data_IF_802094924878
#
_entry.id   IF_802094924878
#
_cell.length_a   1.000
_cell.length_b   1.000
_cell.length_c   1.000
_cell.angle_alpha   90.00
_cell.angle_beta   90.00
_cell.angle_gamma   90.00
#
_symmetry.space_group_name_H-M   'P 1'
#
loop_
_entity.id
_entity.type
_entity.pdbx_description
1 polymer ?
#
# COMPACT_ATOMS: atom_id res chain seq x y z
N UNK A 1 19.85 13.16 -15.88
CA UNK A 1 19.65 13.47 -14.08
C UNK A 1 19.16 12.12 -13.65
N UNK A 2 20.09 11.56 -12.46
CA UNK A 2 20.36 10.25 -11.67
C UNK A 2 18.93 10.47 -10.94
N UNK A 3 18.83 8.76 -10.50
CA UNK A 3 17.48 8.95 -10.12
C UNK A 3 17.75 8.16 -8.56
N UNK A 4 17.06 7.99 -7.51
CA UNK A 4 17.53 7.89 -6.15
C UNK A 4 16.63 7.49 -5.27
N UNK A 5 16.03 5.94 -4.76
CA UNK A 5 15.03 5.54 -4.46
C UNK A 5 15.26 5.43 -2.97
N UNK A 6 14.40 5.73 -2.26
CA UNK A 6 14.42 5.61 -0.42
C UNK A 6 14.01 3.82 -0.49
N UNK A 7 15.11 3.56 0.39
CA UNK A 7 15.17 1.82 0.81
C UNK A 7 13.65 1.88 1.72
N UNK A 8 13.64 2.80 2.82
CA UNK A 8 12.81 2.70 4.02
C UNK A 8 10.67 3.24 3.67
N UNK A 9 10.91 4.18 2.61
CA UNK A 9 9.48 4.10 2.13
C UNK A 9 9.34 4.29 0.52
N UNK A 10 10.32 4.12 -0.23
CA UNK A 10 10.08 3.60 -1.93
C UNK A 10 10.20 5.04 -2.34
N UNK A 11 10.13 6.20 -1.66
CA UNK A 11 10.25 7.61 -2.75
C UNK A 11 11.37 7.61 -3.73
N UNK A 12 10.90 8.10 -5.06
CA UNK A 12 11.51 8.59 -5.87
C UNK A 12 12.30 9.59 -5.94
N UNK A 13 13.15 10.41 -5.96
CA UNK A 13 13.72 11.50 -6.37
C UNK A 13 14.46 11.18 -7.20
N UNK A 14 14.42 12.70 -8.23
CA UNK A 14 15.50 12.89 -9.43
C UNK A 14 16.17 14.35 -9.65
N UNK A 15 17.50 13.89 -9.66
CA UNK A 15 18.43 15.16 -9.18
C UNK A 15 19.79 14.11 -9.18
N UNK A 16 20.86 15.66 -9.20
CA UNK A 16 22.24 15.01 -9.17
C UNK A 16 22.77 14.53 -7.93
N UNK A 17 22.31 14.42 -7.05
CA UNK A 17 22.17 13.67 -5.90
C UNK A 17 21.06 14.02 -4.97
N UNK A 18 20.99 12.73 -4.23
CA UNK A 18 19.88 12.51 -2.89
C UNK A 18 19.61 13.44 -1.72
N UNK A 19 18.45 13.49 -1.74
CA UNK A 19 17.64 14.84 -0.76
C UNK A 19 18.56 14.24 0.37
N UNK A 20 18.92 15.51 1.33
CA UNK A 20 19.82 15.06 2.53
C UNK A 20 19.06 14.35 3.95
N UNK A 21 17.82 14.76 3.49
CA UNK A 21 16.67 14.12 4.13
C UNK A 21 15.01 13.42 3.00
N UNK A 22 14.83 12.75 3.62
CA UNK A 22 13.32 11.97 2.49
C UNK A 22 12.17 12.88 2.98
N UNK A 23 11.43 13.51 2.11
CA UNK A 23 10.44 14.18 2.42
C UNK A 23 9.43 13.30 2.64
N UNK A 24 9.38 12.40 2.87
CA UNK A 24 8.30 11.17 3.35
C UNK A 24 8.42 10.93 4.14
N UNK A 25 9.69 10.13 4.71
CA UNK A 25 9.74 9.14 6.11
C UNK A 25 10.94 9.68 6.63
N UNK A 26 11.37 10.94 6.42
CA UNK A 26 12.31 11.61 7.40
C UNK A 26 13.73 11.00 7.50
N UNK A 27 14.04 9.83 6.79
CA UNK A 27 15.27 9.57 7.20
C UNK A 27 16.17 10.04 6.15
N UNK A 28 17.55 10.02 6.79
CA UNK A 28 18.92 10.83 5.97
C UNK A 28 18.83 10.08 4.84
N UNK A 29 20.05 10.90 4.00
CA UNK A 29 20.11 10.57 2.85
C UNK A 29 20.54 8.93 2.75
N UNK A 30 21.26 8.37 3.66
CA UNK A 30 22.12 7.16 3.54
C UNK A 30 20.82 6.28 3.27
N UNK A 31 19.79 6.07 3.38
CA UNK A 31 18.77 5.25 2.67
C UNK A 31 18.65 5.20 1.58
N UNK A 32 19.25 6.40 0.98
CA UNK A 32 18.82 6.09 -1.23
C UNK A 32 19.83 4.94 -1.55
N UNK A 33 19.45 4.54 -2.75
CA UNK A 33 20.34 3.99 -3.55
C UNK A 33 20.01 4.77 -5.11
N UNK A 34 21.07 4.96 -5.71
CA UNK A 34 20.97 5.42 -7.29
C UNK A 34 20.21 4.05 -7.78
N UNK A 35 19.34 4.48 -8.61
CA UNK A 35 18.72 3.34 -9.71
C UNK A 35 19.44 3.57 -11.13
N UNK A 36 19.93 2.11 -11.92
CA UNK A 36 20.73 2.49 -12.59
C UNK A 36 19.45 2.55 -13.71
N UNK A 37 20.15 3.70 -14.66
CA UNK A 37 20.01 3.87 -16.28
C UNK A 37 19.46 2.62 -17.43
N UNK A 38 20.54 1.96 -17.26
CA UNK A 38 20.41 0.63 -17.62
C UNK A 38 19.21 -0.58 -17.61
N UNK A 39 19.17 -0.47 -16.49
CA UNK A 39 17.99 -1.57 -16.86
C UNK A 39 16.61 -1.15 -16.99
N UNK A 40 16.35 -1.65 -17.97
CA UNK A 40 14.88 -2.03 -19.01
C UNK A 40 13.83 -1.19 -17.34
N UNK A 41 13.43 0.27 -17.50
CA UNK A 41 12.58 0.80 -17.06
C UNK A 41 11.32 0.92 -17.79
N UNK A 42 11.31 0.09 -18.34
CA UNK A 42 10.10 -0.03 -19.85
C UNK A 42 8.78 0.08 -19.09
N UNK A 43 8.33 0.33 -18.07
CA UNK A 43 6.93 0.75 -17.26
C UNK A 43 6.89 2.63 -17.29
N UNK A 44 5.89 2.52 -18.88
CA UNK A 44 5.78 4.42 -18.36
C UNK A 44 5.31 4.93 -17.11
N UNK A 45 5.16 4.34 -16.06
CA UNK A 45 4.67 4.73 -14.73
C UNK A 45 5.74 5.89 -14.56
N UNK A 46 6.79 6.21 -14.39
CA UNK A 46 7.65 6.82 -13.66
C UNK A 46 8.14 8.14 -14.43
N UNK A 47 7.47 8.31 -15.35
CA UNK A 47 7.74 9.90 -16.62
C UNK A 47 6.80 10.92 -15.73
N UNK A 48 5.49 10.57 -15.11
CA UNK A 48 4.96 11.73 -14.28
C UNK A 48 5.12 12.56 -13.30
N UNK A 49 6.39 11.42 -12.65
CA UNK A 49 7.36 12.29 -11.43
C UNK A 49 8.31 13.19 -11.79
N UNK A 50 9.13 12.74 -12.97
CA UNK A 50 10.01 13.56 -13.47
C UNK A 50 10.07 15.31 -13.11
N UNK A 51 8.93 15.88 -13.77
CA UNK A 51 8.49 17.04 -13.68
C UNK A 51 7.67 17.33 -12.31
N UNK A 52 7.09 16.41 -11.15
CA UNK A 52 6.29 17.02 -10.06
C UNK A 52 6.87 17.29 -9.13
N UNK A 53 6.66 18.73 -8.31
CA UNK A 53 7.36 19.67 -7.49
C UNK A 53 6.83 18.40 -5.79
N UNK A 54 7.55 18.54 -4.88
CA UNK A 54 7.22 18.31 -3.52
C UNK A 54 5.35 18.18 -3.28
N UNK A 55 4.58 19.47 -3.69
CA UNK A 55 3.21 19.80 -3.01
C UNK A 55 3.16 18.69 -4.45
N UNK A 56 3.01 18.59 -5.48
CA UNK A 56 2.07 17.69 -6.27
C UNK A 56 2.06 16.33 -5.75
N UNK A 57 3.46 15.54 -5.10
CA UNK A 57 3.56 14.50 -4.83
C UNK A 57 3.01 14.31 -3.51
N UNK A 58 2.82 15.27 -2.38
CA UNK A 58 1.86 15.40 -1.07
C UNK A 58 0.49 15.13 -1.65
N UNK A 59 0.42 15.77 -2.52
CA UNK A 59 -1.12 15.96 -3.26
C UNK A 59 -1.57 14.28 -3.93
N UNK A 60 -0.95 13.59 -4.54
CA UNK A 60 -0.98 12.31 -4.99
C UNK A 60 -1.32 11.37 -3.79
N UNK A 61 -0.38 11.07 -3.07
CA UNK A 61 -0.23 10.54 -1.64
C UNK A 61 -1.51 10.90 -1.11
N UNK A 62 -1.81 12.07 -0.77
CA UNK A 62 -3.24 12.02 -0.18
C UNK A 62 -4.32 11.93 -0.40
N UNK A 63 -4.44 11.85 -1.92
CA UNK A 63 -5.50 11.16 -3.06
C UNK A 63 -5.27 9.81 -2.80
N UNK A 64 -4.52 8.95 -2.52
CA UNK A 64 -4.16 7.34 -2.65
C UNK A 64 -5.14 7.20 -1.77
N UNK A 65 -4.23 8.01 -0.47
CA UNK A 65 -4.50 7.33 1.15
C UNK A 65 -6.31 7.65 1.09
N UNK A 66 -6.85 8.90 0.79
CA UNK A 66 -8.41 9.08 0.54
C UNK A 66 -8.92 8.19 0.07
N UNK A 67 -8.84 7.64 -1.46
CA UNK A 67 -9.41 6.19 -1.91
C UNK A 67 -8.97 5.24 -1.44
N UNK A 68 -8.05 5.26 -0.71
CA UNK A 68 -7.90 3.33 -0.15
C UNK A 68 -8.31 3.45 1.33
N UNK A 69 -8.72 4.41 2.11
CA UNK A 69 -9.52 4.43 3.00
C UNK A 69 -10.96 4.49 2.91
N UNK A 70 -11.50 5.20 1.83
CA UNK A 70 -12.77 5.26 1.83
C UNK A 70 -13.48 3.70 1.34
N UNK A 71 -12.38 3.21 0.40
CA UNK A 71 -12.54 1.66 0.06
C UNK A 71 -13.26 0.93 0.82
N UNK A 72 -11.71 0.80 2.40
CA UNK A 72 -11.97 0.01 3.51
C UNK A 72 -13.54 0.31 4.41
N UNK A 73 -13.90 1.64 4.30
CA UNK A 73 -14.75 2.06 5.10
C UNK A 73 -16.25 1.42 4.35
N UNK A 74 -15.94 1.85 3.15
CA UNK A 74 -17.45 0.85 2.21
C UNK A 74 -17.44 -0.48 2.22
N UNK A 75 -16.17 -1.14 2.75
CA UNK A 75 -16.36 -2.60 2.96
C UNK A 75 -16.96 -2.58 4.60
N UNK A 76 -16.41 -2.25 5.13
CA UNK A 76 -16.84 -1.72 6.52
C UNK A 76 -18.37 -2.20 6.56
N UNK A 77 -18.83 -1.07 5.83
CA UNK A 77 -20.28 -0.50 5.87
C UNK A 77 -21.39 -1.62 5.34
N UNK A 78 -20.69 -2.39 4.25
CA UNK A 78 -21.36 -3.57 3.72
C UNK A 78 -21.48 -4.83 5.16
N UNK A 79 -20.61 -4.95 5.84
CA UNK A 79 -20.76 -5.94 6.12
C UNK A 79 -21.92 -5.46 8.11
N UNK A 80 -21.52 -4.09 7.96
CA UNK A 80 -22.86 -3.66 8.69
C UNK A 80 -24.16 -3.88 8.38
N UNK A 81 -24.27 -3.38 7.05
CA UNK A 81 -25.66 -3.20 5.84
C UNK A 81 -25.83 -4.81 6.12
N UNK A 82 -25.14 -6.07 5.78
CA UNK A 82 -25.52 -7.30 6.54
C UNK A 82 -26.06 -7.48 7.84
N UNK A 83 -25.09 -6.90 9.15
CA UNK A 83 -25.62 -7.10 10.31
C UNK A 83 -27.12 -6.59 10.63
N UNK A 84 -27.38 -5.03 10.09
CA UNK A 84 -28.49 -4.62 10.03
C UNK A 84 -29.46 -5.51 9.12
N UNK A 85 -29.61 -6.86 8.82
CA UNK A 85 -30.08 -6.99 7.37
C UNK A 85 -30.83 -5.76 6.79
N UNK A 86 -30.00 -5.37 5.98
CA UNK A 86 -30.32 -4.60 4.59
C UNK A 86 -30.55 -5.58 3.63
N UNK A 87 -31.35 -4.71 2.33
CA UNK A 87 -31.66 -5.51 1.19
C UNK A 87 -30.21 -5.88 0.50
N UNK A 88 -30.23 -7.25 -0.37
CA UNK A 88 -28.90 -7.44 -0.76
C UNK A 88 -28.47 -6.13 -1.68
N UNK A 89 -28.93 -5.84 -2.32
CA UNK A 89 -29.01 -4.45 -2.99
C UNK A 89 -28.08 -3.40 -2.43
N UNK A 90 -28.31 -2.85 -1.26
CA UNK A 90 -27.64 -2.41 -1.16
C UNK A 90 -25.85 -2.60 -0.32
N UNK A 91 -26.05 -4.27 0.30
CA UNK A 91 -24.73 -4.76 0.61
C UNK A 91 -23.92 -4.54 -0.78
N UNK A 92 -24.09 -5.37 -1.83
CA UNK A 92 -23.97 -5.23 -3.31
C UNK A 92 -22.83 -4.23 -3.09
N UNK A 93 -23.88 -3.06 -3.07
CA UNK A 93 -23.48 -2.02 -3.95
C UNK A 93 -22.09 -1.25 -3.12
N UNK A 94 -21.62 -1.42 -1.65
CA UNK A 94 -21.35 -1.12 -1.05
C UNK A 94 -20.07 -2.14 -1.41
N UNK A 95 -20.25 -2.60 -1.60
CA UNK A 95 -19.11 -4.25 -1.80
C UNK A 95 -18.67 -3.66 -3.41
N UNK A 96 -19.04 -3.10 -4.26
CA UNK A 96 -18.73 -3.02 -5.88
C UNK A 96 -18.21 -1.26 -5.33
N UNK A 97 -18.80 -0.50 -4.64
CA UNK A 97 -18.09 0.69 -4.56
C UNK A 97 -16.77 0.55 -4.14
N UNK A 98 -16.43 -0.27 -2.55
CA UNK A 98 -15.24 -0.84 -2.62
C UNK A 98 -14.27 -1.21 -3.24
N UNK A 99 -14.76 -1.55 -4.18
CA UNK A 99 -13.79 -2.48 -5.55
C UNK A 99 -13.65 -1.07 -6.54
N UNK A 100 -14.66 -0.23 -6.72
CA UNK A 100 -14.11 0.48 -7.53
C UNK A 100 -13.29 1.85 -7.14
N UNK A 101 -13.48 2.06 -5.50
CA UNK A 101 -12.20 3.18 -4.55
C UNK A 101 -11.26 2.39 -4.91
N UNK A 102 -10.92 1.09 -4.77
CA UNK A 102 -9.55 0.70 -4.93
C UNK A 102 -8.85 0.74 -6.19
N UNK A 103 -9.83 0.39 -7.32
CA UNK A 103 -9.50 0.42 -8.61
C UNK A 103 -8.66 1.66 -8.91
N UNK A 104 -9.41 3.07 -8.87
CA UNK A 104 -9.00 4.09 -8.80
C UNK A 104 -8.03 4.97 -8.13
N UNK A 105 -7.62 4.39 -6.67
CA UNK A 105 -6.43 4.23 -6.31
C UNK A 105 -5.14 4.11 -6.56
N UNK A 106 -5.28 2.87 -7.75
CA UNK A 106 -4.16 2.67 -8.54
C UNK A 106 -3.69 3.47 -9.28
N UNK A 107 -4.12 4.03 -9.75
CA UNK A 107 -3.39 4.97 -10.80
C UNK A 107 -2.36 6.02 -9.65
N UNK A 108 -2.95 6.56 -8.58
CA UNK A 108 -2.10 7.50 -7.63
C UNK A 108 -1.45 6.35 -7.40
N UNK A 109 -1.13 5.53 -7.19
CA UNK A 109 -0.01 4.87 -6.93
C UNK A 109 0.97 4.24 -7.99
N UNK A 110 0.34 4.13 -8.90
CA UNK A 110 1.16 3.93 -10.11
C UNK A 110 2.19 5.25 -10.24
N UNK A 111 1.14 6.37 -10.15
CA UNK A 111 2.01 7.45 -10.50
C UNK A 111 3.50 8.00 -9.25
N UNK A 112 3.09 7.31 -7.81
CA UNK A 112 3.82 7.48 -7.09
C UNK A 112 5.06 6.55 -6.89
N UNK A 113 4.80 6.12 -8.03
CA UNK A 113 6.23 4.94 -8.15
C UNK A 113 6.48 4.36 -7.16
N UNK A 114 6.72 4.87 -5.54
CA UNK A 114 7.53 4.00 -4.33
C UNK A 114 6.87 2.63 -4.02
N UNK A 115 5.51 2.06 -4.98
CA UNK A 115 4.85 1.33 -4.22
C UNK A 115 5.49 -0.12 -4.75
N UNK A 116 5.71 0.17 -5.78
CA UNK A 116 6.02 -0.83 -6.96
C UNK A 116 7.95 -1.13 -7.22
N UNK A 117 8.43 -2.22 -7.69
CA UNK A 117 9.26 -2.22 -8.32
C UNK A 117 9.46 -2.57 -9.38
N UNK A 118 10.77 -2.67 -10.13
CA UNK A 118 10.67 -2.64 -11.65
C UNK A 118 10.41 -4.13 -12.16
N UNK A 119 10.05 -4.74 -11.74
CA UNK A 119 9.57 -6.27 -12.09
C UNK A 119 8.34 -7.01 -11.84
N UNK A 120 7.53 -7.92 -11.98
CA UNK A 120 6.58 -8.74 -11.16
C UNK A 120 7.01 -9.40 -10.30
N UNK A 121 8.78 -9.91 -10.47
CA UNK A 121 9.37 -11.13 -9.78
C UNK A 121 9.59 -10.18 -8.21
N UNK A 122 10.14 -8.86 -8.16
CA UNK A 122 10.66 -8.43 -7.17
C UNK A 122 9.19 -7.61 -6.18
N UNK A 123 7.91 -7.18 -7.04
CA UNK A 123 6.82 -6.79 -6.79
C UNK A 123 6.43 -7.70 -5.88
N UNK A 124 6.27 -9.12 -6.41
CA UNK A 124 5.61 -10.25 -5.67
C UNK A 124 6.61 -10.47 -4.19
N UNK A 125 8.43 -10.17 -4.35
CA UNK A 125 9.05 -10.82 -3.41
C UNK A 125 8.78 -9.65 -2.26
N UNK A 126 8.55 -8.19 -2.48
CA UNK A 126 8.32 -7.46 -1.52
C UNK A 126 6.97 -7.08 -0.68
N UNK A 127 6.28 -7.87 -1.93
CA UNK A 127 4.64 -8.13 -1.49
C UNK A 127 4.44 -9.44 -0.18
N UNK A 128 4.92 -10.33 -0.37
CA UNK A 128 5.25 -11.20 0.28
C UNK A 128 6.33 -10.77 1.77
N UNK A 129 7.22 -10.21 1.65
CA UNK A 129 7.87 -9.74 3.31
C UNK A 129 7.09 -8.77 3.59
N UNK A 130 6.24 -7.87 2.96
CA UNK A 130 5.46 -6.80 3.62
C UNK A 130 4.21 -7.72 4.46
N UNK A 131 3.79 -8.39 3.74
CA UNK A 131 2.25 -9.51 4.41
C UNK A 131 2.81 -10.23 5.60
N UNK A 132 4.40 -10.64 5.66
CA UNK A 132 4.96 -11.57 7.00
C UNK A 132 4.83 -10.60 7.86
N UNK A 133 5.45 -9.43 8.01
CA UNK A 133 5.60 -8.18 8.64
C UNK A 133 4.30 -7.68 9.11
N UNK A 134 3.21 -7.56 8.40
CA UNK A 134 2.06 -7.47 8.66
C UNK A 134 1.18 -8.83 9.77
N UNK A 135 1.70 -9.71 9.07
CA UNK A 135 1.25 -10.74 10.45
C UNK A 135 1.76 -10.86 11.41
N UNK A 136 2.83 -10.52 11.71
CA UNK A 136 3.73 -10.48 12.86
C UNK A 136 3.06 -9.47 14.08
N UNK A 137 2.75 -8.33 13.24
CA UNK A 137 2.23 -7.26 13.88
C UNK A 137 0.49 -7.62 14.45
N UNK A 138 -0.01 -8.25 13.91
CA UNK A 138 -1.40 -9.12 13.91
C UNK A 138 -1.26 -9.67 15.28
N UNK A 139 -0.07 -10.72 14.90
CA UNK A 139 0.08 -11.23 16.11
C UNK A 139 0.68 -10.83 17.58
N UNK A 140 1.66 -9.72 17.42
CA UNK A 140 1.52 -8.91 18.21
C UNK A 140 0.39 -8.18 18.87
N UNK A 141 -0.62 -7.17 18.41
CA UNK A 141 -1.38 -6.81 18.52
C UNK A 141 -2.44 -8.21 19.49
N UNK A 142 -2.00 -9.55 19.15
CA UNK A 142 -3.40 -10.56 19.37
C UNK A 142 -2.85 -10.44 20.71
N UNK A 143 -1.50 -10.26 21.10
CA UNK A 143 -1.16 -10.62 22.53
C UNK A 143 -1.17 -9.88 23.53
N UNK A 144 -1.40 -8.16 22.91
CA UNK A 144 -1.28 -7.74 24.02
C UNK A 144 -2.84 -6.65 24.23
N UNK A 145 -4.02 -7.49 23.64
CA UNK A 145 -5.38 -7.17 23.53
C UNK A 145 -5.77 -7.99 25.22
N UNK A 146 -5.82 -7.07 25.94
CA UNK A 146 -5.95 -7.15 27.55
C UNK A 146 -7.76 -7.81 28.08
N UNK A 147 -8.35 -7.07 26.74
CA UNK A 147 -9.82 -7.64 26.45
C UNK A 147 -10.34 -9.16 26.41
N UNK A 148 -10.89 -9.51 27.41
CA UNK A 148 -11.25 -11.28 27.25
C UNK A 148 -12.65 -11.60 26.07
N UNK A 149 -12.34 -11.04 25.06
CA UNK A 149 -13.17 -11.23 24.16
C UNK A 149 -12.30 -12.32 23.36
N UNK A 150 -12.24 -13.83 23.39
CA UNK A 150 -11.59 -14.47 22.70
C UNK A 150 -12.09 -14.85 20.81
N UNK A 151 -13.35 -13.93 20.45
CA UNK A 151 -13.57 -14.28 19.26
C UNK A 151 -12.84 -13.12 18.37
N UNK A 152 -12.54 -11.73 18.92
CA UNK A 152 -11.40 -11.10 18.42
C UNK A 152 -10.12 -11.66 17.57
N UNK A 153 -9.44 -13.03 19.26
CA UNK A 153 -8.18 -13.23 18.86
C UNK A 153 -8.55 -14.32 17.50
N UNK A 154 -9.58 -15.09 17.45
CA UNK A 154 -9.92 -15.99 16.23
C UNK A 154 -9.89 -15.18 15.29
N UNK A 155 -11.02 -14.56 15.17
CA UNK A 155 -10.68 -13.26 13.72
C UNK A 155 -8.89 -12.91 13.28
N UNK A 156 -8.62 -12.67 14.09
CA UNK A 156 -7.23 -12.09 13.80
C UNK A 156 -6.10 -13.44 13.60
N UNK A 157 -6.48 -14.52 13.99
CA UNK A 157 -5.68 -16.20 13.38
C UNK A 157 -6.35 -16.59 12.34
N UNK A 158 -7.46 -16.16 11.99
CA UNK A 158 -8.10 -16.60 10.84
C UNK A 158 -7.62 -16.25 9.59
N UNK A 159 -7.73 -14.62 9.44
CA UNK A 159 -7.23 -13.67 8.83
C UNK A 159 -6.13 -13.89 7.99
N UNK A 160 -4.86 -13.90 9.55
CA UNK A 160 -3.61 -14.47 9.26
C UNK A 160 -3.36 -15.73 7.93
N UNK A 161 -4.39 -16.60 8.65
CA UNK A 161 -4.83 -17.84 7.74
C UNK A 161 -4.90 -17.45 6.53
N UNK A 162 -5.61 -16.65 6.20
CA UNK A 162 -6.43 -16.52 4.69
C UNK A 162 -5.11 -15.68 4.15
N UNK A 163 -4.17 -14.55 4.65
CA UNK A 163 -2.70 -14.23 4.43
C UNK A 163 -2.26 -14.91 3.28
N UNK A 164 -2.02 -16.03 4.48
CA UNK A 164 -0.97 -17.10 4.36
C UNK A 164 -1.20 -17.87 3.28
N UNK A 165 -2.35 -18.45 2.42
CA UNK A 165 -2.99 -18.82 1.97
C UNK A 165 -2.83 -18.49 0.48
N UNK A 166 -2.94 -16.72 0.68
CA UNK A 166 -3.01 -16.46 -0.76
C UNK A 166 -1.33 -16.12 -1.55
N UNK A 167 -0.51 -15.34 -0.38
CA UNK A 167 0.36 -15.27 -0.96
C UNK A 167 1.17 -16.72 -1.86
N UNK A 168 0.73 -18.10 -0.80
CA UNK A 168 1.70 -19.63 -1.30
C UNK A 168 1.44 -19.45 -2.89
N UNK A 169 0.39 -18.84 -2.92
CA UNK A 169 -0.34 -19.02 -4.55
C UNK A 169 -0.25 -18.10 -5.53
N UNK A 170 0.44 -16.76 -5.16
CA UNK A 170 1.48 -15.61 -5.85
C UNK A 170 3.07 -16.10 -5.93
#
# INVERSE_FOLDING_TARGET
MRKFKCRECGYLHIGDQPPSICPVCAFDSNVFFELDDNKDLSSGYFEMLDTADSTTIKIIRNIFDAYSELAIISLAMSIQANYEARGKDVIDSLECLSKELSNQATIYAMFLGEFLEFNTELNIRDLKKKIAKLMSKNNELKNNIELDYPEYKKIIDKNNKKLENLIVKI
#
